data_IF_554478418868
#
_entry.id   IF_554478418868
#
_cell.length_a   1.000
_cell.length_b   1.000
_cell.length_c   1.000
_cell.angle_alpha   90.00
_cell.angle_beta   90.00
_cell.angle_gamma   90.00
#
_symmetry.space_group_name_H-M   'P 1'
#
loop_
_entity.id
_entity.type
_entity.pdbx_description
1 polymer ?
#
# COMPACT_ATOMS: atom_id res chain seq x y z
N UNK A 1 -12.34 -25.94 -63.96
CA UNK A 1 -12.61 -26.56 -62.98
C UNK A 1 -11.88 -25.94 -61.18
N UNK A 2 -12.78 -25.17 -60.84
CA UNK A 2 -12.64 -24.13 -59.76
C UNK A 2 -13.12 -25.31 -58.69
N UNK A 3 -11.94 -25.23 -57.35
CA UNK A 3 -12.31 -25.91 -56.61
C UNK A 3 -12.70 -24.74 -55.14
N UNK A 4 -13.77 -24.38 -54.92
CA UNK A 4 -14.33 -23.53 -53.78
C UNK A 4 -13.97 -24.15 -52.39
N UNK A 5 -13.14 -24.34 -51.53
CA UNK A 5 -12.83 -24.48 -50.73
C UNK A 5 -13.43 -24.04 -49.27
N UNK A 6 -14.94 -23.94 -49.02
CA UNK A 6 -15.88 -23.97 -47.95
C UNK A 6 -14.61 -24.20 -46.32
N UNK A 7 -14.29 -23.52 -45.59
CA UNK A 7 -13.55 -23.45 -44.30
C UNK A 7 -14.73 -23.36 -43.71
N UNK A 8 -15.37 -24.71 -42.82
CA UNK A 8 -16.30 -24.47 -41.90
C UNK A 8 -15.48 -24.46 -40.82
N UNK A 9 -15.46 -22.97 -40.52
CA UNK A 9 -14.92 -23.38 -38.76
C UNK A 9 -16.02 -24.27 -37.75
N UNK A 10 -15.47 -25.38 -37.14
CA UNK A 10 -15.31 -25.59 -36.17
C UNK A 10 -16.45 -24.94 -34.88
N UNK A 11 -17.58 -25.77 -34.89
CA UNK A 11 -18.44 -25.22 -33.83
C UNK A 11 -18.18 -25.36 -31.93
N UNK A 12 -17.19 -25.92 -32.04
CA UNK A 12 -16.09 -26.22 -30.46
C UNK A 12 -15.02 -25.15 -30.04
N UNK A 13 -14.31 -24.45 -31.12
CA UNK A 13 -13.93 -23.54 -31.37
C UNK A 13 -14.14 -21.86 -30.43
N UNK A 14 -15.79 -21.99 -30.90
CA UNK A 14 -16.55 -20.35 -30.38
C UNK A 14 -17.25 -20.41 -29.01
N UNK A 15 -17.19 -22.28 -28.61
CA UNK A 15 -17.54 -21.99 -27.24
C UNK A 15 -16.64 -22.41 -26.33
N UNK A 16 -15.64 -22.83 -26.65
CA UNK A 16 -14.39 -22.20 -25.52
C UNK A 16 -13.91 -21.14 -25.46
N UNK A 17 -13.87 -20.24 -25.97
CA UNK A 17 -14.04 -18.72 -26.47
C UNK A 17 -15.17 -17.82 -25.45
N UNK A 18 -16.20 -18.30 -25.72
CA UNK A 18 -17.30 -17.66 -25.18
C UNK A 18 -17.21 -18.31 -23.58
N UNK A 19 -16.81 -19.41 -23.11
CA UNK A 19 -16.81 -19.83 -21.30
C UNK A 19 -15.54 -19.03 -21.15
N UNK A 20 -14.42 -18.61 -21.54
CA UNK A 20 -13.41 -18.19 -20.89
C UNK A 20 -13.29 -16.51 -20.63
N UNK A 21 -14.26 -15.60 -21.69
CA UNK A 21 -14.20 -14.43 -21.18
C UNK A 21 -14.78 -14.31 -19.65
N UNK A 22 -16.30 -15.19 -19.10
CA UNK A 22 -16.29 -14.57 -17.49
C UNK A 22 -15.35 -15.38 -16.95
N UNK A 23 -14.93 -16.37 -16.59
CA UNK A 23 -13.78 -16.72 -15.94
C UNK A 23 -12.92 -15.61 -15.85
N UNK A 24 -12.48 -14.98 -16.60
CA UNK A 24 -11.12 -13.96 -16.67
C UNK A 24 -11.66 -12.99 -16.16
N UNK A 25 -13.09 -12.36 -16.56
CA UNK A 25 -13.74 -11.24 -15.52
C UNK A 25 -14.25 -11.00 -14.53
N UNK A 26 -14.97 -12.77 -13.96
CA UNK A 26 -14.93 -12.95 -12.63
C UNK A 26 -13.49 -12.94 -11.44
N UNK A 27 -11.99 -13.31 -12.20
CA UNK A 27 -10.98 -13.24 -11.81
C UNK A 27 -10.27 -11.94 -11.46
N UNK A 28 -10.80 -10.20 -12.25
CA UNK A 28 -10.54 -9.61 -12.14
C UNK A 28 -11.37 -8.80 -11.47
N UNK A 29 -12.22 -8.93 -10.93
CA UNK A 29 -13.46 -8.48 -10.10
C UNK A 29 -13.07 -7.94 -8.86
N UNK A 30 -13.01 -6.55 -8.39
CA UNK A 30 -12.92 -5.83 -7.01
C UNK A 30 -13.82 -5.86 -6.57
N UNK A 31 -13.89 -6.92 -5.37
CA UNK A 31 -14.41 -6.86 -4.44
C UNK A 31 -14.09 -7.34 -3.01
N UNK A 32 -15.01 -8.25 -2.07
CA UNK A 32 -14.17 -8.57 -0.58
C UNK A 32 -13.01 -9.65 -0.78
N UNK A 33 -12.83 -10.16 -1.62
CA UNK A 33 -11.66 -10.84 -1.73
C UNK A 33 -10.27 -9.82 -1.99
N UNK A 34 -10.19 -8.83 -2.53
CA UNK A 34 -9.63 -7.36 -3.30
C UNK A 34 -8.66 -7.20 -1.49
N UNK A 35 -10.22 -7.03 -0.82
CA UNK A 35 -9.78 -5.89 0.40
C UNK A 35 -9.47 -6.34 1.92
N UNK A 36 -8.61 -5.44 2.14
CA UNK A 36 -7.58 -5.85 3.51
C UNK A 36 -7.90 -4.44 4.39
N UNK A 37 -7.50 -4.17 5.48
CA UNK A 37 -7.38 -2.65 6.02
C UNK A 37 -6.72 -3.44 6.99
N UNK A 38 -5.56 -1.88 7.65
CA UNK A 38 -4.92 -1.84 8.22
C UNK A 38 -5.58 -1.62 9.89
N UNK A 39 -5.18 -2.88 10.61
CA UNK A 39 -5.71 -3.52 12.35
C UNK A 39 -5.58 -2.08 12.85
N UNK A 40 -4.97 -1.29 13.39
CA UNK A 40 -4.82 -0.57 14.23
C UNK A 40 -5.78 0.80 14.04
N UNK A 41 -6.04 0.67 12.69
CA UNK A 41 -6.97 1.55 12.43
C UNK A 41 -8.49 1.17 12.44
N UNK A 42 -8.94 0.35 12.67
CA UNK A 42 -10.01 -0.15 12.86
C UNK A 42 -10.48 -0.70 14.19
N UNK A 43 -9.67 -0.92 14.69
CA UNK A 43 -9.79 -1.36 15.96
C UNK A 43 -8.69 -1.52 17.02
N UNK A 44 -9.34 -1.27 18.49
CA UNK A 44 -8.50 -1.26 19.86
C UNK A 44 -7.71 -2.72 20.38
N UNK A 45 -7.76 -3.49 20.09
CA UNK A 45 -7.57 -4.96 20.37
C UNK A 45 -6.88 -5.63 19.05
N UNK A 46 -6.75 -6.87 18.97
CA UNK A 46 -5.94 -7.77 18.10
C UNK A 46 -7.49 -9.00 17.86
N UNK A 47 -7.82 -8.73 18.62
CA UNK A 47 -9.10 -9.79 18.71
C UNK A 47 -10.35 -9.05 18.12
N UNK A 48 -10.65 -7.47 18.33
CA UNK A 48 -11.29 -6.57 17.78
C UNK A 48 -10.98 -6.64 16.51
N UNK A 49 -9.95 -6.48 15.81
CA UNK A 49 -9.54 -6.37 14.75
C UNK A 49 -9.75 -7.64 13.57
N UNK A 50 -9.67 -8.73 14.27
CA UNK A 50 -10.21 -10.33 13.95
C UNK A 50 -11.90 -9.85 14.01
N UNK A 51 -12.37 -9.58 14.84
CA UNK A 51 -13.95 -9.51 14.52
C UNK A 51 -14.32 -8.24 13.54
N UNK A 52 -13.48 -7.77 13.32
CA UNK A 52 -13.88 -6.77 11.94
C UNK A 52 -13.45 -7.59 10.84
N UNK A 53 -13.01 -7.87 10.90
CA UNK A 53 -12.53 -8.55 9.45
C UNK A 53 -13.55 -9.84 9.57
N UNK A 54 -14.39 -10.53 10.12
CA UNK A 54 -15.30 -11.59 10.19
C UNK A 54 -16.27 -10.73 9.48
N UNK A 55 -16.68 -9.78 10.71
CA UNK A 55 -18.10 -8.82 10.31
C UNK A 55 -17.87 -8.72 8.74
N UNK A 56 -17.09 -8.65 8.19
CA UNK A 56 -16.96 -8.20 6.58
C UNK A 56 -16.69 -8.95 5.71
N UNK A 57 -16.18 -9.94 6.36
CA UNK A 57 -16.05 -11.41 5.45
C UNK A 57 -14.63 -11.02 4.36
N UNK A 58 -13.43 -10.54 5.36
CA UNK A 58 -12.27 -10.38 4.69
C UNK A 58 -11.71 -11.58 5.31
N UNK A 59 -10.52 -11.62 4.51
CA UNK A 59 -9.37 -12.73 4.27
C UNK A 59 -8.29 -12.35 4.16
N UNK A 60 -8.16 -10.35 4.66
CA UNK A 60 -6.81 -10.66 4.21
C UNK A 60 -6.80 -9.08 5.10
N UNK A 61 -5.72 -8.97 6.04
CA UNK A 61 -5.49 -7.57 7.15
C UNK A 61 -4.09 -7.26 6.30
N UNK A 62 -3.86 -5.60 6.58
CA UNK A 62 -2.56 -4.81 7.05
C UNK A 62 -2.16 -4.72 8.42
N UNK A 63 -0.61 -5.03 8.18
CA UNK A 63 -0.28 -5.10 10.03
C UNK A 63 0.75 -3.88 9.89
N UNK A 64 0.32 -2.92 10.72
CA UNK A 64 1.56 -1.15 11.09
C UNK A 64 1.43 -1.46 12.06
N UNK A 65 0.87 -1.22 13.53
CA UNK A 65 1.25 -0.93 14.81
C UNK A 65 -0.32 -2.26 15.35
N UNK A 66 0.38 -2.86 16.52
CA UNK A 66 -0.56 -3.52 17.17
C UNK A 66 -1.61 -2.63 18.11
N UNK A 67 -3.07 -3.23 17.52
CA UNK A 67 -4.07 -2.45 17.97
C UNK A 67 -4.08 -2.22 19.58
N UNK A 68 -4.11 -1.05 19.78
CA UNK A 68 -4.16 -0.44 21.28
C UNK A 68 -2.53 0.12 21.79
N UNK A 69 -1.43 -0.44 21.35
CA UNK A 69 -0.60 -1.19 21.99
C UNK A 69 0.83 -0.35 21.55
N UNK A 70 0.37 0.83 20.15
CA UNK A 70 1.47 1.98 19.71
C UNK A 70 2.50 1.14 19.81
N UNK A 71 2.69 0.61 19.66
CA UNK A 71 4.21 -0.44 19.36
C UNK A 71 3.78 -1.01 17.67
N UNK A 72 4.81 -0.84 16.85
CA UNK A 72 4.90 -1.42 15.29
C UNK A 72 5.24 -2.91 15.72
N UNK A 73 4.26 -4.02 14.72
CA UNK A 73 4.93 -5.03 14.86
C UNK A 73 6.66 -5.24 14.17
N UNK A 74 7.26 -4.42 13.52
CA UNK A 74 8.20 -5.06 13.30
C UNK A 74 9.35 -4.80 14.61
N UNK A 75 9.16 -4.10 15.34
CA UNK A 75 9.82 -4.03 16.56
C UNK A 75 9.56 -4.96 18.02
N UNK A 76 8.07 -5.93 17.32
CA UNK A 76 8.10 -7.17 18.37
C UNK A 76 8.94 -8.12 18.57
N UNK A 77 9.47 -8.61 19.49
CA UNK A 77 9.95 -9.78 19.93
C UNK A 77 9.44 -10.92 18.97
N UNK A 78 10.15 -12.28 18.77
CA UNK A 78 9.82 -13.18 18.08
C UNK A 78 8.79 -14.21 18.97
N UNK A 79 8.85 -14.35 19.82
CA UNK A 79 7.57 -14.62 20.36
C UNK A 79 6.28 -14.63 20.27
N UNK A 80 6.42 -12.84 20.26
CA UNK A 80 5.03 -12.35 20.18
C UNK A 80 4.49 -12.29 18.98
N UNK A 81 5.04 -12.26 17.74
CA UNK A 81 5.44 -12.08 16.32
C UNK A 81 4.73 -13.70 16.07
N UNK A 82 5.54 -14.61 16.51
CA UNK A 82 4.77 -15.88 16.37
C UNK A 82 3.08 -16.32 17.33
N UNK A 83 2.89 -15.63 18.20
CA UNK A 83 1.25 -15.82 18.70
C UNK A 83 0.46 -14.57 17.84
N UNK A 84 0.87 -13.55 17.22
CA UNK A 84 0.03 -13.17 16.79
C UNK A 84 -0.20 -13.26 15.07
N UNK A 85 1.09 -14.30 14.56
CA UNK A 85 0.76 -15.29 13.28
C UNK A 85 -0.34 -16.21 13.62
N UNK A 86 -0.05 -17.13 14.70
CA UNK A 86 -0.74 -17.97 14.81
C UNK A 86 -2.52 -16.89 15.03
N UNK A 87 -2.72 -16.32 15.83
CA UNK A 87 -4.24 -15.75 16.32
C UNK A 87 -4.66 -15.27 14.62
N UNK A 88 -4.05 -14.95 13.87
CA UNK A 88 -4.52 -14.51 12.45
C UNK A 88 -4.76 -15.89 11.84
N UNK A 89 -3.49 -16.50 11.99
CA UNK A 89 -4.23 -18.13 11.33
C UNK A 89 -5.27 -18.77 11.59
N UNK A 90 -5.06 -18.94 12.40
CA UNK A 90 -6.08 -19.48 13.53
C UNK A 90 -8.01 -18.83 13.40
N UNK A 91 -7.81 -17.93 13.06
CA UNK A 91 -8.83 -17.29 12.13
C UNK A 91 -9.24 -17.00 10.86
N UNK A 92 -8.40 -17.85 10.47
CA UNK A 92 -8.10 -17.49 8.72
C UNK A 92 -8.08 -16.51 7.49
N UNK A 93 -7.39 -15.73 8.35
CA UNK A 93 -6.95 -14.34 8.22
C UNK A 93 -5.54 -14.76 7.40
N UNK A 94 -5.07 -13.90 6.29
CA UNK A 94 -3.65 -13.84 5.82
C UNK A 94 -3.29 -12.24 5.69
N UNK A 95 -1.92 -12.16 6.43
CA UNK A 95 -1.04 -10.57 6.07
C UNK A 95 -0.83 -10.37 4.68
N UNK A 96 -1.58 -9.54 3.80
CA UNK A 96 -1.55 -8.74 2.79
C UNK A 96 -0.27 -7.95 3.10
N UNK A 97 -0.01 -6.78 3.31
CA UNK A 97 0.74 -6.09 3.19
C UNK A 97 1.35 -5.63 4.50
N UNK A 98 2.70 -5.54 4.86
CA UNK A 98 3.03 -4.95 6.90
C UNK A 98 3.73 -3.52 6.20
N UNK A 99 3.31 -2.70 6.42
CA UNK A 99 3.10 -1.28 6.85
C UNK A 99 4.43 -0.50 7.89
N UNK A 100 5.53 -0.72 7.40
CA UNK A 100 6.96 -0.34 8.22
C UNK A 100 6.75 0.76 7.95
N UNK A 101 7.30 2.10 8.94
CA UNK A 101 7.64 2.77 9.20
C UNK A 101 8.81 3.55 8.44
N UNK A 102 9.63 2.41 7.88
CA UNK A 102 11.07 2.41 7.58
C UNK A 102 11.08 3.96 6.40
N UNK A 103 12.30 4.96 6.86
CA UNK A 103 12.79 5.44 6.03
C UNK A 103 11.37 7.01 6.01
N UNK A 104 10.97 6.92 6.97
CA UNK A 104 9.87 8.25 7.27
C UNK A 104 10.87 9.24 8.13
N UNK A 105 12.00 9.20 7.91
CA UNK A 105 12.84 10.02 8.61
C UNK A 105 14.00 11.38 7.67
N UNK A 106 14.54 12.27 8.36
CA UNK A 106 15.57 12.93 7.38
C UNK A 106 16.41 12.33 6.61
N UNK A 107 16.14 12.88 5.16
CA UNK A 107 17.54 12.26 4.45
C UNK A 107 18.81 13.00 5.63
N UNK A 108 20.26 12.42 5.09
CA UNK A 108 21.26 12.98 6.09
C UNK A 108 21.96 13.90 4.92
N UNK A 109 21.92 14.94 5.87
CA UNK A 109 22.56 16.30 5.37
C UNK A 109 22.01 17.00 4.44
N UNK A 110 20.75 16.75 4.69
CA UNK A 110 19.31 17.41 4.02
C UNK A 110 18.53 18.12 5.33
N UNK A 111 17.43 19.24 4.69
CA UNK A 111 16.69 20.19 5.65
C UNK A 111 15.57 19.47 5.15
N UNK A 112 14.51 18.80 5.90
CA UNK A 112 13.13 18.85 5.26
C UNK A 112 12.41 20.27 5.55
N UNK A 113 11.46 20.02 4.79
CA UNK A 113 10.01 20.94 4.64
C UNK A 113 9.25 20.69 6.16
N UNK A 114 9.48 21.60 6.84
CA UNK A 114 8.42 21.91 8.46
C UNK A 114 7.33 22.78 8.16
N UNK A 115 6.22 22.55 9.09
CA UNK A 115 5.24 22.91 9.12
C UNK A 115 5.06 24.12 10.11
N UNK A 116 6.03 23.85 11.21
CA UNK A 116 6.08 24.60 12.50
C UNK A 116 7.86 25.07 12.74
N UNK A 117 7.86 25.90 12.93
CA UNK A 117 9.09 26.32 13.61
C UNK A 117 9.82 25.58 14.53
N UNK A 118 11.20 24.70 14.78
CA UNK A 118 11.60 23.65 15.20
C UNK A 118 12.74 24.51 16.51
N UNK A 119 12.65 24.44 17.71
CA UNK A 119 13.68 24.91 18.81
C UNK A 119 14.92 24.37 18.46
N UNK A 120 15.90 24.95 18.31
CA UNK A 120 17.80 24.76 17.72
C UNK A 120 18.24 23.40 18.49
N UNK A 121 17.63 23.18 19.77
CA UNK A 121 18.23 21.94 20.29
C UNK A 121 16.73 20.59 20.13
N UNK A 122 15.50 20.84 19.73
CA UNK A 122 14.96 20.03 18.95
C UNK A 122 14.95 19.46 17.66
N UNK A 123 15.45 20.69 16.96
CA UNK A 123 16.68 19.76 15.64
C UNK A 123 17.72 19.32 15.87
N UNK A 124 18.99 19.39 16.33
CA UNK A 124 19.64 18.46 17.03
C UNK A 124 19.32 17.01 17.60
N UNK A 125 18.80 17.35 18.31
CA UNK A 125 18.13 15.88 18.30
C UNK A 125 17.31 15.15 17.88
N UNK A 126 16.82 15.49 16.47
CA UNK A 126 15.90 14.96 15.58
C UNK A 126 17.01 14.47 14.40
N UNK A 127 18.15 15.29 14.36
CA UNK A 127 19.09 15.65 13.40
C UNK A 127 19.90 13.77 13.67
N UNK A 128 20.20 14.07 14.95
CA UNK A 128 20.91 13.14 15.68
C UNK A 128 20.22 11.72 15.69
N UNK A 129 19.01 11.33 16.15
CA UNK A 129 18.34 10.31 15.95
C UNK A 129 18.16 9.71 14.93
N UNK A 130 17.76 10.90 13.62
CA UNK A 130 16.85 10.43 12.18
C UNK A 130 18.69 9.83 11.43
N UNK A 131 19.66 10.12 11.70
CA UNK A 131 21.29 9.64 11.60
C UNK A 131 21.19 8.77 11.88
N UNK A 132 21.07 8.09 13.33
CA UNK A 132 21.48 6.62 14.06
C UNK A 132 20.40 6.09 13.84
N UNK A 133 18.84 5.91 12.95
CA UNK A 133 18.01 5.40 11.84
C UNK A 133 18.66 5.13 11.04
N UNK A 134 19.11 6.06 10.16
CA UNK A 134 19.80 5.75 8.86
C UNK A 134 20.87 4.75 8.80
N UNK A 135 21.68 4.98 9.67
CA UNK A 135 23.25 4.17 10.02
C UNK A 135 22.07 2.53 9.98
N UNK A 136 21.55 2.04 11.19
CA UNK A 136 20.59 0.77 11.24
C UNK A 136 19.84 0.60 10.14
N UNK A 137 19.60 0.95 9.45
CA UNK A 137 18.78 0.97 7.84
C UNK A 137 18.53 -0.49 7.58
N UNK A 138 19.65 -0.96 7.18
CA UNK A 138 19.85 -2.46 6.92
C UNK A 138 19.65 -3.25 7.85
N UNK A 139 19.99 -3.06 9.14
CA UNK A 139 19.22 -4.14 9.72
C UNK A 139 18.57 -3.76 10.48
N UNK A 140 17.96 -2.66 10.63
CA UNK A 140 16.23 -2.79 10.57
C UNK A 140 15.25 -3.20 9.83
N UNK A 141 15.81 -2.76 8.09
CA UNK A 141 15.37 -3.62 7.38
C UNK A 141 15.25 -5.09 7.44
N UNK A 142 16.25 -5.70 7.64
CA UNK A 142 16.36 -7.34 7.97
C UNK A 142 15.81 -7.97 9.17
N UNK A 143 15.28 -7.02 10.25
CA UNK A 143 14.16 -8.13 11.45
C UNK A 143 12.90 -7.51 11.06
N UNK A 144 12.70 -6.12 10.26
CA UNK A 144 11.30 -6.01 9.73
C UNK A 144 11.07 -7.11 8.85
N UNK A 145 11.92 -7.90 7.80
CA UNK A 145 11.63 -8.67 6.74
C UNK A 145 11.52 -10.31 7.98
N UNK A 146 12.21 -10.23 8.84
CA UNK A 146 12.14 -11.20 9.67
C UNK A 146 10.69 -11.36 9.95
N UNK A 147 10.04 -10.54 10.59
CA UNK A 147 8.73 -10.37 11.48
C UNK A 147 7.47 -10.60 10.18
N UNK A 148 7.99 -9.59 9.10
CA UNK A 148 7.17 -10.15 8.12
C UNK A 148 6.94 -11.53 7.77
N UNK A 149 8.21 -12.44 7.41
CA UNK A 149 8.50 -14.03 7.36
C UNK A 149 7.32 -14.12 8.30
N UNK A 150 7.44 -14.04 9.65
CA UNK A 150 7.13 -15.12 11.06
C UNK A 150 5.48 -14.99 10.37
N UNK A 151 4.87 -13.34 10.40
CA UNK A 151 3.52 -13.29 10.55
C UNK A 151 2.94 -13.34 8.87
N UNK A 152 3.80 -13.98 7.55
CA UNK A 152 3.14 -14.38 6.63
C UNK A 152 3.29 -13.93 5.81
N UNK A 153 3.74 -12.70 5.47
CA UNK A 153 3.87 -11.28 4.66
C UNK A 153 4.56 -11.63 3.86
N UNK A 154 4.21 -10.85 2.52
CA UNK A 154 5.69 -10.91 1.17
C UNK A 154 5.80 -9.73 0.66
N UNK A 155 5.55 -8.55 1.05
CA UNK A 155 5.13 -7.32 1.14
C UNK A 155 5.39 -6.86 1.87
N UNK A 156 6.00 -5.36 2.07
CA UNK A 156 6.33 -4.71 2.95
C UNK A 156 6.90 -3.16 2.34
N UNK A 157 6.32 -1.97 3.03
CA UNK A 157 6.17 -0.78 2.78
C UNK A 157 8.00 0.12 3.09
N UNK A 158 8.42 0.49 2.29
CA UNK A 158 9.53 1.61 2.63
C UNK A 158 9.01 2.98 2.32
N UNK A 159 9.07 4.22 2.65
CA UNK A 159 8.99 5.69 2.25
C UNK A 159 10.34 6.19 1.70
N UNK A 160 10.28 7.23 1.43
CA UNK A 160 10.95 7.74 0.65
C UNK A 160 11.81 9.36 1.40
N UNK A 161 12.08 9.16 2.80
CA UNK A 161 12.68 10.51 3.60
C UNK A 161 11.55 11.10 3.62
N UNK A 162 11.87 12.60 4.59
CA UNK A 162 10.72 13.69 4.83
C UNK A 162 11.40 14.55 3.47
N UNK A 163 10.22 15.20 3.08
CA UNK A 163 10.27 15.78 1.53
C UNK A 163 10.78 17.55 2.13
N UNK A 164 12.00 17.71 1.18
CA UNK A 164 12.67 18.46 1.12
C UNK A 164 12.62 19.61 0.25
N UNK A 165 12.93 20.92 -0.30
CA UNK A 165 11.86 21.89 -0.52
C UNK A 165 12.50 21.65 -2.25
N UNK A 166 13.27 20.90 -2.67
CA UNK A 166 13.38 20.44 -4.05
C UNK A 166 14.04 18.66 -4.33
N UNK A 167 12.78 18.00 -3.84
CA UNK A 167 12.89 16.75 -4.21
C UNK A 167 13.16 16.37 -5.01
N UNK A 168 13.55 16.84 -6.21
CA UNK A 168 14.35 16.42 -7.63
C UNK A 168 15.56 15.74 -7.72
N UNK A 169 15.78 17.05 -6.74
CA UNK A 169 17.68 17.19 -6.49
C UNK A 169 18.16 15.63 -5.71
N UNK A 170 17.57 15.02 -4.81
CA UNK A 170 17.46 14.39 -4.14
C UNK A 170 17.26 12.68 -4.63
N UNK A 171 16.48 13.08 -5.57
CA UNK A 171 15.73 11.46 -6.11
C UNK A 171 16.82 10.45 -6.49
N UNK A 172 17.84 11.09 -7.28
CA UNK A 172 18.58 9.66 -7.79
C UNK A 172 19.62 9.18 -6.10
N UNK A 173 19.42 9.84 -5.18
CA UNK A 173 20.60 9.32 -3.94
C UNK A 173 19.37 8.25 -3.36
N UNK A 174 18.31 8.88 -3.14
CA UNK A 174 17.16 7.84 -2.61
C UNK A 174 17.08 6.58 -3.27
N UNK A 175 17.15 6.91 -4.97
CA UNK A 175 16.99 5.46 -5.59
C UNK A 175 17.71 4.26 -5.17
N UNK A 176 18.88 5.12 -5.23
CA UNK A 176 20.70 4.33 -4.68
C UNK A 176 20.18 3.71 -3.59
N UNK A 177 19.82 4.61 -2.20
CA UNK A 177 19.28 3.59 -0.88
C UNK A 177 18.49 2.48 -0.67
N UNK A 178 17.16 3.21 -1.67
CA UNK A 178 16.11 2.38 -2.05
C UNK A 178 16.34 0.87 -2.59
N UNK A 179 17.41 0.79 -3.80
CA UNK A 179 17.94 -0.37 -4.53
C UNK A 179 18.73 -1.20 -3.57
N UNK A 180 20.18 -0.59 -2.60
CA UNK A 180 20.41 -1.44 -1.94
C UNK A 180 19.48 -2.35 -1.13
N UNK A 181 18.18 -1.59 -0.32
CA UNK A 181 17.68 -2.48 0.46
C UNK A 181 16.76 -3.39 0.03
N UNK A 182 16.39 -2.78 -1.45
CA UNK A 182 15.72 -3.75 -2.44
C UNK A 182 16.49 -5.35 -2.47
N UNK A 183 17.82 -4.91 -2.68
CA UNK A 183 18.43 -6.20 -3.36
C UNK A 183 19.11 -7.12 -1.66
N UNK A 184 18.59 -6.51 -0.83
CA UNK A 184 18.49 -7.12 0.99
C UNK A 184 17.28 -8.28 0.41
N UNK A 185 16.69 -7.30 0.65
CA UNK A 185 14.91 -7.89 0.70
C UNK A 185 14.83 -8.90 -0.46
N UNK A 186 14.91 -8.67 -1.62
CA UNK A 186 14.79 -9.87 -2.76
C UNK A 186 15.80 -11.29 -2.36
N UNK A 187 16.99 -11.18 -1.99
CA UNK A 187 17.46 -12.61 -1.41
C UNK A 187 16.71 -12.99 -0.41
N UNK A 188 15.37 -12.30 0.44
CA UNK A 188 14.79 -13.03 1.53
C UNK A 188 13.19 -13.05 1.10
N UNK A 189 13.35 -13.29 -0.36
CA UNK A 189 11.68 -13.39 -0.81
C UNK A 189 10.97 -12.20 -0.05
N UNK A 190 11.43 -10.95 0.04
CA UNK A 190 10.50 -9.97 0.27
C UNK A 190 10.30 -8.61 -0.55
N UNK A 191 8.97 -8.56 -1.27
CA UNK A 191 9.02 -7.46 -2.59
C UNK A 191 8.78 -5.84 -1.58
N UNK A 192 9.65 -4.97 -1.83
CA UNK A 192 9.42 -3.68 -1.41
C UNK A 192 8.20 -2.90 -1.84
N UNK A 193 7.39 -2.52 -1.29
CA UNK A 193 6.58 -1.17 -2.21
C UNK A 193 6.75 0.21 -1.52
N UNK A 194 7.03 1.04 -2.40
CA UNK A 194 7.54 2.87 -1.89
C UNK A 194 6.04 3.13 -1.73
N UNK A 195 5.61 3.67 -1.12
CA UNK A 195 4.41 4.59 -0.88
C UNK A 195 4.47 5.85 -1.37
N UNK A 196 3.67 6.62 -1.96
CA UNK A 196 3.36 8.03 -1.95
C UNK A 196 2.86 8.53 -0.48
N UNK A 197 3.52 9.58 0.00
CA UNK A 197 3.76 10.09 1.19
C UNK A 197 3.60 11.83 1.05
N UNK A 198 2.52 12.42 1.51
CA UNK A 198 2.87 14.13 1.65
C UNK A 198 3.84 14.61 1.94
N UNK A 199 4.47 13.74 3.56
CA UNK A 199 5.17 14.31 4.25
C UNK A 199 6.61 13.42 3.98
N UNK A 200 6.79 13.06 2.34
CA UNK A 200 8.07 12.45 2.07
C UNK A 200 8.43 12.77 1.00
N UNK A 201 9.68 12.58 0.34
CA UNK A 201 10.13 13.11 -1.21
C UNK A 201 9.37 12.59 -2.17
N UNK A 202 8.89 11.24 -2.48
CA UNK A 202 8.09 10.94 -3.40
C UNK A 202 5.97 11.16 -2.88
N UNK A 203 5.55 11.86 -3.18
CA UNK A 203 4.41 12.73 -2.72
C UNK A 203 3.18 12.48 -3.51
N UNK A 204 3.52 12.29 -4.65
CA UNK A 204 2.43 12.27 -6.08
C UNK A 204 2.53 11.18 -6.68
N UNK A 205 1.78 10.69 -7.75
CA UNK A 205 1.53 9.91 -8.59
C UNK A 205 2.90 9.92 -9.56
N UNK A 206 2.88 10.96 -10.23
CA UNK A 206 4.46 11.40 -10.83
C UNK A 206 5.42 10.90 -10.55
N UNK A 207 6.05 11.17 -9.17
CA UNK A 207 6.92 11.11 -8.59
C UNK A 207 7.35 9.72 -8.39
N UNK A 208 6.21 9.07 -8.02
CA UNK A 208 6.33 7.49 -7.35
C UNK A 208 6.58 6.94 -8.74
N UNK A 209 6.04 6.97 -10.07
CA UNK A 209 6.01 6.76 -11.28
C UNK A 209 7.94 6.70 -11.61
N UNK A 210 8.55 8.21 -11.20
CA UNK A 210 9.66 8.53 -11.71
C UNK A 210 10.18 7.50 -10.85
N UNK A 211 10.30 7.14 -9.66
CA UNK A 211 10.82 6.95 -8.15
C UNK A 211 11.39 5.52 -9.03
N UNK A 212 10.12 4.84 -9.22
CA UNK A 212 10.17 3.42 -9.40
C UNK A 212 11.05 3.09 -10.63
N UNK A 213 10.90 3.71 -11.99
CA UNK A 213 11.48 3.47 -13.21
C UNK A 213 13.31 3.80 -12.92
N UNK A 214 13.56 4.07 -11.57
CA UNK A 214 14.79 3.91 -11.44
C UNK A 214 15.64 2.65 -10.49
N UNK A 215 14.57 2.42 -10.06
CA UNK A 215 14.31 0.95 -8.66
C UNK A 215 14.38 -0.71 -9.61
N UNK A 216 14.85 -1.60 -9.28
CA UNK A 216 14.32 -3.05 -9.94
C UNK A 216 13.10 -3.39 -9.66
N UNK A 217 12.65 -4.07 -11.57
CA UNK A 217 11.10 -4.08 -11.50
C UNK A 217 11.12 -5.28 -10.81
N UNK A 218 11.66 -6.08 -10.56
CA UNK A 218 11.30 -7.78 -9.52
C UNK A 218 10.91 -7.58 -8.17
N UNK A 219 12.14 -6.45 -7.36
CA UNK A 219 12.06 -6.16 -6.10
C UNK A 219 11.48 -5.52 -5.84
N UNK A 220 10.77 -4.26 -6.30
CA UNK A 220 10.24 -2.94 -6.06
C UNK A 220 8.78 -2.95 -6.97
N UNK A 221 7.90 -2.47 -6.44
CA UNK A 221 6.76 -2.12 -7.00
C UNK A 221 5.87 -0.80 -5.76
N UNK A 222 5.12 -0.47 -6.05
CA UNK A 222 4.01 0.87 -5.60
C UNK A 222 2.98 0.58 -4.43
N UNK A 223 2.91 1.12 -3.41
CA UNK A 223 2.04 0.93 -2.49
C UNK A 223 1.71 3.11 -3.07
N UNK A 224 0.07 2.55 -3.94
CA UNK A 224 -0.38 3.95 -4.05
C UNK A 224 -1.77 4.38 -3.22
N UNK A 225 -1.04 5.29 -2.97
CA UNK A 225 -2.41 6.13 -1.73
C UNK A 225 -2.87 7.47 -2.26
N UNK A 226 -3.81 7.23 -3.03
CA UNK A 226 -4.40 8.57 -3.87
C UNK A 226 -4.43 9.91 -3.17
N UNK A 227 -4.70 9.48 -1.94
CA UNK A 227 -5.18 10.75 -0.87
C UNK A 227 -4.35 11.53 -0.87
N UNK A 228 -2.81 10.82 -0.44
CA UNK A 228 -1.28 11.26 0.51
C UNK A 228 -1.36 12.71 -0.52
N UNK A 229 -2.33 13.18 -2.14
CA UNK A 229 -1.54 13.63 -2.75
C UNK A 229 -3.07 14.60 -3.27
N UNK A 230 -4.11 14.40 -2.77
CA UNK A 230 -5.33 15.05 -2.89
C UNK A 230 -5.58 16.48 -2.63
N UNK A 231 -5.04 16.94 -1.41
CA UNK A 231 -5.03 17.82 -0.56
C UNK A 231 -3.38 18.91 -1.37
N UNK A 232 -3.43 20.30 -0.58
CA UNK A 232 -2.16 21.24 -0.44
C UNK A 232 -1.22 20.47 -0.30
N UNK A 233 0.03 20.75 -0.36
CA UNK A 233 0.20 21.91 -1.54
C UNK A 233 0.18 20.80 -3.18
N UNK A 234 -0.49 19.78 -3.34
CA UNK A 234 -0.35 18.88 -4.51
C UNK A 234 -1.68 19.06 -5.43
N UNK A 235 -2.59 19.12 -4.56
CA UNK A 235 -3.85 19.02 -5.57
C UNK A 235 -4.11 18.17 -6.68
N UNK A 236 -3.45 17.00 -6.43
CA UNK A 236 -3.57 15.97 -7.13
C UNK A 236 -5.00 14.97 -7.48
N UNK A 237 -5.65 15.54 -8.99
CA UNK A 237 -6.46 14.59 -9.57
C UNK A 237 -5.62 13.05 -10.03
N UNK A 238 -7.19 12.13 -9.05
CA UNK A 238 -6.33 10.89 -8.68
C UNK A 238 -7.00 10.08 -10.10
N UNK A 239 -7.66 10.02 -10.65
CA UNK A 239 -7.98 9.87 -11.37
C UNK A 239 -8.72 10.79 -12.85
N UNK A 240 -8.65 10.61 -13.88
CA UNK A 240 -7.63 9.90 -14.68
C UNK A 240 -6.15 10.07 -14.68
N UNK A 241 -5.69 11.36 -14.03
CA UNK A 241 -4.47 11.92 -13.94
C UNK A 241 -3.31 11.20 -13.55
N UNK A 242 -3.55 11.01 -11.76
CA UNK A 242 -2.52 10.40 -11.45
C UNK A 242 -2.58 8.44 -11.66
N UNK A 243 -4.05 8.02 -11.98
CA UNK A 243 -3.79 6.91 -12.46
C UNK A 243 -2.94 6.24 -13.72
N UNK A 244 -3.34 7.00 -14.70
CA UNK A 244 -2.43 7.05 -15.87
C UNK A 244 -1.22 7.18 -16.12
N UNK A 245 -0.55 7.64 -14.82
CA UNK A 245 0.87 8.04 -14.94
C UNK A 245 1.99 6.59 -14.84
N UNK A 246 0.91 5.91 -13.76
CA UNK A 246 1.15 4.79 -13.08
C UNK A 246 1.75 3.43 -13.70
N UNK A 247 3.11 2.34 -13.51
CA UNK A 247 3.16 2.10 -14.10
C UNK A 247 2.37 0.68 -13.18
N UNK A 248 1.04 0.16 -13.49
CA UNK A 248 0.06 -0.75 -13.55
C UNK A 248 0.40 -1.92 -12.71
N UNK A 249 1.65 -2.73 -13.68
CA UNK A 249 1.83 -3.77 -13.33
C UNK A 249 2.77 -3.91 -12.10
N UNK A 250 3.18 -2.44 -11.59
CA UNK A 250 4.08 -2.81 -10.35
C UNK A 250 3.58 -2.04 -9.58
N UNK A 251 1.95 -2.00 -8.93
CA UNK A 251 1.00 -1.74 -8.23
C UNK A 251 1.07 -2.70 -7.48
N UNK A 252 1.35 -2.92 -6.13
CA UNK A 252 1.58 -4.07 -5.17
C UNK A 252 0.08 -4.28 -4.36
N UNK A 253 -0.19 -2.58 -3.91
CA UNK A 253 -0.98 -2.70 -2.91
C UNK A 253 -1.52 -1.21 -3.12
N UNK A 254 -2.64 -1.26 -2.74
CA UNK A 254 -3.73 0.27 -2.90
C UNK A 254 -3.57 0.81 -1.65
N UNK A 255 -4.17 1.93 -1.38
CA UNK A 255 -4.34 2.32 0.09
C UNK A 255 -6.15 3.69 -0.28
N UNK A 256 -6.84 3.13 0.72
CA UNK A 256 -7.94 3.92 0.49
C UNK A 256 -8.26 4.50 2.16
N UNK A 257 -8.35 5.84 2.02
CA UNK A 257 -8.57 6.15 3.44
C UNK A 257 -10.33 7.16 3.13
N UNK A 258 -10.47 6.33 4.65
CA UNK A 258 -11.80 7.35 4.82
C UNK A 258 -12.28 8.28 4.71
N UNK A 259 -11.93 9.73 4.59
CA UNK A 259 -12.26 10.67 4.24
C UNK A 259 -12.18 10.52 2.99
N UNK A 260 -11.52 10.32 1.85
CA UNK A 260 -11.97 10.11 0.60
C UNK A 260 -12.97 8.75 -0.05
N UNK A 261 -13.15 8.39 0.84
CA UNK A 261 -14.51 7.74 0.49
C UNK A 261 -15.96 8.52 1.24
N UNK A 262 -15.75 8.77 2.42
CA UNK A 262 -16.82 9.35 3.14
C UNK A 262 -17.29 11.39 2.99
N UNK A 263 -15.95 12.00 2.96
CA UNK A 263 -16.58 12.77 2.98
C UNK A 263 -16.54 13.92 1.17
N UNK A 264 -17.56 14.60 1.75
CA UNK A 264 -17.86 15.08 -0.15
C UNK A 264 -16.40 15.79 -0.40
N UNK A 265 -16.23 17.16 0.59
CA UNK A 265 -14.76 17.71 0.26
C UNK A 265 -13.66 17.24 -0.10
N UNK A 266 -13.46 15.89 0.38
CA UNK A 266 -11.76 15.11 -0.07
C UNK A 266 -12.37 14.10 -1.15
N UNK A 267 -13.38 13.38 -1.63
CA UNK A 267 -13.87 12.37 -2.18
C UNK A 267 -13.14 12.25 -3.37
N UNK A 268 -12.61 10.83 -3.53
CA UNK A 268 -12.07 10.61 -4.97
C UNK A 268 -13.24 10.10 -5.77
N UNK A 269 -12.44 9.34 -7.08
CA UNK A 269 -13.67 8.99 -8.07
C UNK A 269 -13.21 7.60 -7.60
N UNK A 270 -13.41 6.70 -7.19
CA UNK A 270 -13.15 5.12 -6.23
C UNK A 270 -13.84 4.45 -7.96
N UNK A 271 -14.85 4.19 -7.91
CA UNK A 271 -15.76 3.62 -8.81
C UNK A 271 -14.72 4.03 -9.83
N UNK A 272 -14.56 4.73 -11.05
CA UNK A 272 -13.41 4.75 -12.15
C UNK A 272 -12.42 4.53 -11.72
N UNK A 273 -11.74 4.58 -10.22
CA UNK A 273 -10.65 3.57 -10.18
C UNK A 273 -10.43 2.15 -10.01
N UNK A 274 -11.79 1.75 -9.37
CA UNK A 274 -12.22 0.18 -9.52
C UNK A 274 -12.81 -0.32 -10.30
N UNK A 275 -13.20 0.38 -11.65
CA UNK A 275 -13.27 -0.14 -13.47
C UNK A 275 -11.91 -0.29 -13.45
N UNK A 276 -11.18 0.86 -13.60
CA UNK A 276 -9.70 1.07 -13.98
C UNK A 276 -8.81 -0.31 -13.51
N UNK A 277 -8.91 -0.53 -12.50
CA UNK A 277 -8.20 -0.94 -11.71
C UNK A 277 -8.50 -3.05 -12.61
N UNK A 278 -9.88 -3.07 -12.62
CA UNK A 278 -10.54 -4.59 -13.38
C UNK A 278 -10.24 -4.57 -14.50
N UNK A 279 -10.06 -3.56 -15.46
CA UNK A 279 -9.90 -3.22 -17.16
C UNK A 279 -8.50 -4.23 -16.75
N UNK A 280 -8.14 -3.55 -16.13
CA UNK A 280 -6.21 -3.38 -16.28
C UNK A 280 -5.55 -4.65 -15.61
N UNK A 281 -6.54 -5.55 -14.99
CA UNK A 281 -6.36 -6.40 -14.28
C UNK A 281 -5.40 -6.57 -12.90
N UNK A 282 -5.41 -5.62 -12.10
CA UNK A 282 -5.13 -5.88 -10.87
C UNK A 282 -5.38 -6.62 -10.08
N UNK A 283 -3.82 -7.44 -9.37
CA UNK A 283 -3.97 -8.28 -9.09
C UNK A 283 -3.76 -8.10 -7.25
N UNK A 284 -3.47 -7.08 -7.01
CA UNK A 284 -2.73 -6.66 -5.46
C UNK A 284 -4.30 -6.18 -4.83
N UNK A 285 -3.96 -5.57 -3.46
CA UNK A 285 -4.85 -6.01 -2.76
C UNK A 285 -5.01 -4.53 -2.04
N UNK A 286 -6.34 -3.59 -1.84
CA UNK A 286 -7.04 -2.88 -1.87
C UNK A 286 -7.01 -2.28 0.10
N UNK A 287 -6.21 -1.77 0.40
CA UNK A 287 -6.73 -1.84 2.37
C UNK A 287 -6.61 -0.34 2.71
N UNK A 288 -7.67 -0.82 3.13
CA UNK A 288 -8.68 0.50 4.25
C UNK A 288 -7.30 1.40 5.20
N UNK A 289 -6.62 2.41 5.10
CA UNK A 289 -6.32 3.57 6.25
C UNK A 289 -7.74 4.32 6.30
N UNK A 290 -8.41 4.18 7.47
CA UNK A 290 -9.40 5.02 8.15
C UNK A 290 -8.89 6.22 8.40
N UNK A 291 -7.36 6.65 9.27
CA UNK A 291 -6.66 7.79 9.37
C UNK A 291 -7.89 9.16 9.36
N UNK A 292 -8.21 8.62 10.60
CA UNK A 292 -9.17 9.94 11.34
C UNK A 292 -8.61 10.06 12.69
N UNK A 293 -8.65 11.26 13.38
CA UNK A 293 -7.66 11.91 14.66
C UNK A 293 -8.81 12.27 15.27
N UNK A 294 -9.96 12.07 15.80
CA UNK A 294 -11.19 12.79 16.21
C UNK A 294 -11.96 12.17 17.04
N UNK A 295 -11.64 10.90 17.36
CA UNK A 295 -11.78 9.99 18.12
C UNK A 295 -12.98 9.10 17.46
N UNK A 296 -13.36 8.85 16.33
CA UNK A 296 -14.31 8.73 15.61
C UNK A 296 -13.84 7.45 14.78
N UNK A 297 -12.09 7.35 14.85
CA UNK A 297 -11.91 6.22 14.27
C UNK A 297 -12.50 5.01 13.63
N UNK A 298 -12.78 4.11 14.73
CA UNK A 298 -13.34 2.64 14.86
C UNK A 298 -14.98 3.14 14.30
N UNK A 299 -15.78 3.99 14.17
CA UNK A 299 -17.02 4.17 13.47
C UNK A 299 -17.06 4.44 12.36
N UNK A 300 -15.71 5.43 11.98
CA UNK A 300 -15.21 5.64 10.42
C UNK A 300 -14.56 4.46 9.68
N UNK A 301 -14.02 3.27 10.54
CA UNK A 301 -14.05 2.35 9.52
C UNK A 301 -14.90 1.25 9.68
N UNK A 302 -15.80 1.18 10.00
CA UNK A 302 -16.81 0.66 9.66
C UNK A 302 -17.65 0.98 8.47
N UNK A 303 -17.66 2.32 8.31
CA UNK A 303 -18.56 2.84 7.56
C UNK A 303 -17.99 3.40 6.56
N UNK A 304 -16.43 3.39 6.02
CA UNK A 304 -15.52 3.37 5.44
C UNK A 304 -15.72 1.78 4.40
N UNK A 305 -15.51 1.22 5.60
CA UNK A 305 -15.82 -0.54 4.79
C UNK A 305 -16.69 -0.86 3.62
N UNK A 306 -18.14 -0.28 4.69
CA UNK A 306 -19.39 -0.39 3.84
C UNK A 306 -19.22 0.44 2.82
N UNK A 307 -18.82 1.28 2.84
CA UNK A 307 -18.82 2.52 1.21
C UNK A 307 -17.59 1.45 0.10
N UNK A 308 -16.98 1.08 0.48
CA UNK A 308 -15.62 0.24 -0.24
C UNK A 308 -16.50 -0.94 -1.00
N UNK A 309 -17.26 -1.54 -0.14
CA UNK A 309 -18.17 -2.66 -0.30
C UNK A 309 -18.71 -1.96 -1.70
N UNK A 310 -20.08 -1.22 -1.41
CA UNK A 310 -21.14 -0.40 -2.03
C UNK A 310 -20.43 -0.02 -3.18
N UNK A 311 -18.92 0.14 -3.37
CA UNK A 311 -18.63 1.23 -4.52
C UNK A 311 -18.52 -0.53 -5.48
N UNK A 312 -17.91 -1.81 -4.64
CA UNK A 312 -17.81 -2.82 -5.30
C UNK A 312 -18.62 -3.46 -6.30
N UNK A 313 -20.12 -3.33 -5.71
CA UNK A 313 -21.08 -4.40 -5.97
C UNK A 313 -21.43 -3.32 -7.11
N UNK A 314 -21.18 -1.85 -7.41
CA UNK A 314 -21.91 -1.39 -8.60
C UNK A 314 -20.80 -1.09 -9.44
N UNK A 315 -19.55 -1.26 -9.19
CA UNK A 315 -18.63 -1.43 -10.19
C UNK A 315 -18.29 -1.83 -11.94
#
# INVERSE_FOLDING_TARGET
MQNNGCYMMRRREFLAAACAAPLLAAKNHIGRSRFSFITDEAATTPADAIAFAHKYELQYVELREVPGAKIHYCKLPEADLKLAAKEFKDNGLKISFFNTPYLKITLPGTEPIRRRTEAPDAREKRIDRDQAEFDRRIDDLKQGIRAAQILGATQMRLFTFLRVAEPAKVEQRIAEILGEMALVAEKEGMKILVENEGSCNVATSPELASMVKLLPEKSVGLNWDPHNAFGAPFKEVAYPDGYRVLPMKRIGNLQTKGKSLLEATEKIDWTSIFHALERDGYQGKIGLETHYFDGTKIEKSHLSMQEMLRIAETS
#
